data_IF_276304278363
#
_entry.id   IF_276304278363
#
_cell.length_a   1.000
_cell.length_b   1.000
_cell.length_c   1.000
_cell.angle_alpha   90.00
_cell.angle_beta   90.00
_cell.angle_gamma   90.00
#
_symmetry.space_group_name_H-M   'P 1'
#
loop_
_entity.id
_entity.type
_entity.pdbx_description
1 polymer ?
#
# COMPACT_ATOMS: atom_id res chain seq x y z
N UNK A 1 23.50 -8.61 -9.21
CA UNK A 1 23.40 -7.96 -7.74
C UNK A 1 22.20 -6.93 -7.99
N UNK A 2 21.16 -6.47 -8.23
CA UNK A 2 20.61 -5.48 -8.57
C UNK A 2 20.58 -4.15 -7.81
N UNK A 3 20.92 -3.17 -8.23
CA UNK A 3 21.27 -1.82 -7.63
C UNK A 3 20.39 -1.15 -6.80
N UNK A 4 19.85 -0.61 -5.39
CA UNK A 4 18.75 -0.23 -5.31
C UNK A 4 18.43 1.02 -5.54
N UNK A 5 20.03 1.75 -5.58
CA UNK A 5 19.58 2.93 -6.01
C UNK A 5 19.04 3.33 -7.19
N UNK A 6 19.01 2.38 -8.26
CA UNK A 6 18.51 2.37 -9.54
C UNK A 6 17.17 1.78 -9.67
N UNK A 7 16.95 0.85 -8.74
CA UNK A 7 15.34 0.48 -7.97
C UNK A 7 14.69 1.27 -7.64
N UNK A 8 14.73 2.48 -6.47
CA UNK A 8 14.64 3.14 -6.01
C UNK A 8 14.45 4.59 -7.17
N UNK A 9 14.74 5.13 -7.83
CA UNK A 9 15.30 5.90 -9.29
C UNK A 9 13.98 5.74 -9.91
N UNK A 10 13.80 4.56 -10.31
CA UNK A 10 13.00 4.06 -11.10
C UNK A 10 11.47 4.15 -10.31
N UNK A 11 11.57 3.70 -9.37
CA UNK A 11 9.92 3.79 -8.68
C UNK A 11 9.84 5.65 -8.51
N UNK A 12 10.51 6.25 -8.44
CA UNK A 12 10.43 7.27 -8.42
C UNK A 12 9.69 8.00 -10.03
N UNK A 13 10.34 7.59 -10.83
CA UNK A 13 10.14 8.16 -12.27
C UNK A 13 8.45 7.18 -12.65
N UNK A 14 8.09 5.80 -11.98
CA UNK A 14 6.85 5.33 -11.96
C UNK A 14 6.08 5.75 -11.07
N UNK A 15 6.14 7.03 -10.38
CA UNK A 15 5.21 7.60 -9.77
C UNK A 15 4.88 8.86 -10.12
N UNK A 16 5.94 9.48 -10.54
CA UNK A 16 5.84 10.74 -11.12
C UNK A 16 5.03 10.15 -12.49
N UNK A 17 5.00 9.67 -13.65
CA UNK A 17 4.45 9.29 -14.32
C UNK A 17 3.08 8.93 -14.11
N UNK A 18 2.55 8.69 -13.41
CA UNK A 18 1.14 8.70 -12.65
C UNK A 18 0.51 9.75 -12.15
N UNK A 19 1.22 10.31 -11.51
CA UNK A 19 0.78 11.66 -10.83
C UNK A 19 0.70 12.81 -12.21
N UNK A 20 1.76 12.78 -13.16
CA UNK A 20 1.56 13.57 -13.99
C UNK A 20 0.46 12.86 -15.35
N UNK A 21 -0.15 12.50 -15.08
CA UNK A 21 -1.27 11.40 -16.27
C UNK A 21 -2.77 11.47 -15.62
N UNK A 22 -2.44 12.00 -14.14
CA UNK A 22 -4.09 11.92 -13.24
C UNK A 22 -3.97 13.66 -12.94
N UNK A 23 -2.87 14.64 -13.62
CA UNK A 23 -2.77 15.96 -13.15
C UNK A 23 -4.18 16.74 -14.39
N UNK A 24 -4.18 16.22 -15.21
CA UNK A 24 -5.38 16.93 -16.21
C UNK A 24 -6.56 16.55 -15.48
N UNK A 25 -6.98 15.54 -14.92
CA UNK A 25 -8.50 15.42 -14.31
C UNK A 25 -8.34 16.24 -12.96
N UNK A 26 -7.27 16.21 -12.19
CA UNK A 26 -7.01 17.03 -11.09
C UNK A 26 -7.63 18.64 -10.97
N UNK A 27 -7.00 18.86 -12.54
CA UNK A 27 -7.37 20.02 -12.87
C UNK A 27 -8.18 20.50 -13.76
N UNK A 28 -8.97 19.18 -13.93
CA UNK A 28 -10.58 19.33 -14.71
C UNK A 28 -11.40 19.43 -13.27
N UNK A 29 -11.31 18.79 -12.26
CA UNK A 29 -12.49 18.75 -10.89
C UNK A 29 -12.06 20.30 -9.86
N UNK A 30 -10.82 20.47 -10.18
CA UNK A 30 -10.21 21.83 -9.27
C UNK A 30 -11.30 23.20 -10.28
N UNK A 31 -11.31 22.99 -11.69
CA UNK A 31 -11.75 23.48 -12.30
C UNK A 31 -13.44 24.25 -12.27
N UNK A 32 -13.94 23.12 -12.20
CA UNK A 32 -15.28 22.40 -11.84
C UNK A 32 -15.96 23.43 -10.32
N UNK A 33 -14.73 22.99 -9.32
CA UNK A 33 -14.95 23.20 -8.00
C UNK A 33 -15.16 24.73 -7.87
N UNK A 34 -13.96 25.92 -8.67
CA UNK A 34 -13.75 26.97 -8.67
C UNK A 34 -14.81 27.72 -9.45
N UNK A 35 -15.47 27.17 -10.83
CA UNK A 35 -16.82 27.44 -10.96
C UNK A 35 -17.87 27.37 -10.18
N UNK A 36 -18.24 26.16 -9.38
CA UNK A 36 -19.16 26.06 -8.44
C UNK A 36 -18.72 26.51 -7.65
N UNK A 37 -17.92 27.20 -6.81
CA UNK A 37 -17.80 28.48 -5.85
C UNK A 37 -17.53 29.66 -6.20
N UNK A 38 -17.61 30.04 -7.77
CA UNK A 38 -18.29 31.36 -8.41
C UNK A 38 -19.44 31.46 -8.79
N UNK A 39 -20.23 30.66 -8.61
CA UNK A 39 -21.89 30.16 -8.86
C UNK A 39 -22.79 30.58 -7.20
N UNK A 40 -22.04 29.92 -6.33
CA UNK A 40 -22.04 30.31 -5.09
C UNK A 40 -22.24 31.62 -5.06
N UNK A 41 -20.79 32.06 -4.89
CA UNK A 41 -20.98 33.57 -4.27
C UNK A 41 -21.68 34.51 -5.33
N UNK A 42 -21.82 34.31 -6.64
CA UNK A 42 -22.80 35.17 -7.13
C UNK A 42 -23.94 34.86 -6.83
N UNK A 43 -24.97 33.57 -6.29
CA UNK A 43 -26.22 33.42 -6.22
C UNK A 43 -26.39 34.11 -4.34
N UNK A 44 -25.14 34.39 -3.88
CA UNK A 44 -25.13 34.90 -2.32
C UNK A 44 -25.18 36.12 -2.46
N UNK A 45 -24.30 37.10 -3.57
CA UNK A 45 -24.43 38.47 -3.80
C UNK A 45 -25.76 39.06 -4.59
N UNK A 46 -27.10 38.49 -4.77
CA UNK A 46 -27.96 39.32 -4.70
C UNK A 46 -28.92 40.07 -3.46
N UNK A 47 -29.09 40.76 -3.13
CA UNK A 47 -28.86 42.13 -2.09
C UNK A 47 -29.91 41.43 -1.12
N UNK A 48 -29.72 40.90 -0.06
CA UNK A 48 -30.80 40.89 1.17
C UNK A 48 -30.26 42.01 2.37
N UNK A 49 -30.82 42.73 2.44
CA UNK A 49 -31.30 43.40 3.84
C UNK A 49 -31.15 42.81 5.03
N UNK A 50 -30.34 43.21 6.06
CA UNK A 50 -30.19 42.46 7.12
C UNK A 50 -31.25 42.33 8.11
N UNK A 51 -31.36 41.14 8.81
CA UNK A 51 -32.16 40.77 9.97
C UNK A 51 -31.53 39.67 10.63
N UNK A 52 -31.47 39.32 11.89
CA UNK A 52 -30.69 38.19 12.76
C UNK A 52 -32.04 37.42 13.52
N UNK A 53 -31.72 36.45 14.41
CA UNK A 53 -31.14 34.98 14.41
C UNK A 53 -31.68 33.93 14.28
N UNK A 54 -31.88 32.72 13.86
CA UNK A 54 -32.55 31.27 14.29
C UNK A 54 -33.97 31.30 15.22
N UNK A 55 -33.97 29.67 14.90
CA UNK A 55 -33.82 28.61 14.17
C UNK A 55 -34.80 27.83 13.56
N UNK A 56 -34.77 26.46 13.04
CA UNK A 56 -34.97 25.33 13.01
C UNK A 56 -36.55 25.37 14.37
N UNK A 57 -37.49 24.15 13.69
CA UNK A 57 -37.41 22.81 12.48
C UNK A 57 -38.97 22.91 12.00
N UNK A 58 -39.39 22.20 10.85
CA UNK A 58 -40.72 21.16 10.73
C UNK A 58 -41.56 21.34 10.29
N UNK A 59 -42.21 20.68 9.17
CA UNK A 59 -43.43 20.24 9.19
C UNK A 59 -44.70 20.60 8.10
N UNK A 60 -44.67 19.86 7.21
CA UNK A 60 -45.94 18.92 6.42
C UNK A 60 -46.89 20.13 6.56
N UNK A 61 -48.17 19.66 5.18
CA UNK A 61 -49.57 20.39 5.09
C UNK A 61 -50.01 21.17 4.61
N UNK A 62 -50.29 20.66 3.52
CA UNK A 62 -51.41 20.72 2.62
C UNK A 62 -52.98 21.65 2.78
N UNK A 63 -53.44 21.58 2.18
CA UNK A 63 -54.86 22.49 1.57
C UNK A 63 -55.53 23.58 1.50
N UNK A 64 -55.46 23.43 0.38
CA UNK A 64 -56.65 24.19 -0.64
C UNK A 64 -57.55 25.59 -0.12
N UNK A 65 -58.01 26.34 -1.35
CA UNK A 65 -59.22 26.59 -1.30
C UNK A 65 -59.04 28.55 -0.70
N UNK A 66 -59.08 28.95 -2.67
CA UNK A 66 -59.61 29.91 -3.05
C UNK A 66 -60.37 31.29 -2.41
N UNK A 67 -61.02 32.34 -2.84
CA UNK A 67 -60.31 33.47 -3.32
C UNK A 67 -60.77 34.34 -3.66
N UNK A 68 -59.88 35.83 -3.21
CA UNK A 68 -60.17 37.43 -3.73
C UNK A 68 -59.06 38.02 -4.52
N UNK A 69 -60.02 39.00 -5.53
CA UNK A 69 -59.49 39.49 -6.49
C UNK A 69 -58.89 40.52 -5.55
N UNK A 70 -57.69 41.50 -6.59
CA UNK A 70 -58.05 42.67 -7.32
C UNK A 70 -58.41 43.05 -8.58
N UNK A 71 -59.36 44.59 -8.21
CA UNK A 71 -59.94 45.17 -9.73
C UNK A 71 -58.54 45.98 -9.61
N UNK A 72 -58.50 46.35 -11.16
CA UNK A 72 -58.19 47.41 -11.24
C UNK A 72 -57.13 47.33 -13.13
N UNK A 73 -57.37 46.85 -14.15
CA UNK A 73 -57.69 48.46 -15.13
C UNK A 73 -56.17 48.38 -15.94
N UNK A 74 -56.76 48.00 -17.03
CA UNK A 74 -55.77 49.16 -18.32
C UNK A 74 -54.79 48.06 -18.82
N UNK A 75 -55.44 47.02 -20.04
CA UNK A 75 -54.95 47.09 -21.14
C UNK A 75 -55.86 46.00 -22.25
N UNK A 76 -56.95 46.76 -22.46
CA UNK A 76 -57.79 46.26 -23.80
C UNK A 76 -56.41 46.02 -24.97
N UNK A 77 -56.60 44.76 -25.37
CA UNK A 77 -55.83 44.17 -26.46
C UNK A 77 -56.09 43.02 -26.59
N UNK A 78 -57.20 42.07 -27.46
CA UNK A 78 -58.13 41.19 -27.97
C UNK A 78 -57.56 39.74 -27.47
N UNK A 79 -58.21 38.96 -26.73
CA UNK A 79 -58.49 37.76 -26.50
C UNK A 79 -58.82 36.86 -27.92
N UNK A 80 -57.26 37.01 -28.70
CA UNK A 80 -58.24 36.01 -29.47
C UNK A 80 -58.69 34.63 -28.93
N UNK A 81 -59.08 33.74 -29.51
CA UNK A 81 -59.65 33.01 -29.03
C UNK A 81 -58.82 31.62 -29.31
N UNK A 82 -57.93 31.46 -28.65
CA UNK A 82 -56.94 30.22 -28.70
C UNK A 82 -57.42 29.26 -29.58
N UNK A 83 -56.88 29.34 -31.09
CA UNK A 83 -57.49 28.40 -32.10
C UNK A 83 -57.58 27.20 -31.53
N UNK A 84 -58.99 26.53 -31.50
CA UNK A 84 -58.50 24.79 -31.34
C UNK A 84 -57.61 24.62 -31.95
N UNK A 85 -56.62 24.41 -33.05
CA UNK A 85 -55.38 24.55 -33.34
C UNK A 85 -54.03 24.17 -32.65
N UNK A 86 -53.87 25.86 -32.02
CA UNK A 86 -53.02 26.28 -31.33
C UNK A 86 -53.14 25.00 -29.72
N UNK A 87 -54.47 24.95 -29.05
CA UNK A 87 -54.35 23.96 -28.39
C UNK A 87 -54.02 22.41 -28.45
N UNK A 88 -54.13 21.96 -29.63
CA UNK A 88 -53.74 20.74 -29.97
C UNK A 88 -52.24 20.63 -30.63
N UNK A 89 -51.56 21.33 -31.21
CA UNK A 89 -50.14 21.81 -31.31
C UNK A 89 -49.61 21.67 -29.79
N UNK A 90 -50.27 22.04 -29.01
CA UNK A 90 -49.74 22.13 -27.55
C UNK A 90 -49.55 20.91 -26.58
N UNK A 91 -50.94 20.42 -27.34
CA UNK A 91 -50.62 18.94 -26.62
C UNK A 91 -49.90 17.95 -27.23
N UNK A 92 -50.04 18.02 -28.64
CA UNK A 92 -48.70 17.61 -29.21
C UNK A 92 -47.25 17.38 -29.10
N UNK A 93 -47.23 18.57 -28.99
CA UNK A 93 -46.01 19.00 -28.01
C UNK A 93 -45.88 18.57 -26.51
N UNK A 94 -46.18 18.48 -25.65
CA UNK A 94 -46.75 17.87 -24.39
C UNK A 94 -46.48 16.55 -24.30
N UNK A 95 -47.68 16.09 -25.15
CA UNK A 95 -47.22 14.12 -25.10
C UNK A 95 -46.05 13.87 -25.98
N UNK A 96 -45.62 14.75 -27.07
CA UNK A 96 -43.84 14.13 -27.31
C UNK A 96 -42.76 14.34 -26.37
N UNK A 97 -42.91 15.68 -25.52
CA UNK A 97 -42.28 16.10 -24.18
C UNK A 97 -42.19 14.99 -23.37
N UNK A 98 -43.16 14.59 -22.74
CA UNK A 98 -43.42 13.23 -22.18
C UNK A 98 -43.08 11.86 -22.50
N UNK A 99 -43.17 11.69 -23.85
CA UNK A 99 -43.07 10.26 -24.43
C UNK A 99 -41.08 10.30 -24.43
N UNK A 100 -40.46 11.41 -24.65
CA UNK A 100 -38.98 11.96 -24.68
C UNK A 100 -38.71 11.87 -22.95
N UNK A 101 -38.89 12.02 -22.01
CA UNK A 101 -39.44 11.84 -20.55
C UNK A 101 -39.05 10.71 -20.14
N UNK A 102 -40.08 9.63 -20.59
CA UNK A 102 -40.24 8.47 -19.90
C UNK A 102 -39.31 7.80 -20.75
N UNK A 103 -38.61 7.55 -21.51
CA UNK A 103 -38.11 6.97 -22.20
C UNK A 103 -36.55 7.60 -21.42
N UNK A 104 -36.20 8.68 -21.21
CA UNK A 104 -35.17 9.44 -20.81
C UNK A 104 -35.12 8.24 -19.15
N UNK A 105 -36.11 8.26 -18.44
CA UNK A 105 -36.08 7.93 -17.43
C UNK A 105 -35.92 6.53 -17.63
N UNK A 106 -36.34 5.57 -18.17
CA UNK A 106 -36.31 4.40 -18.58
C UNK A 106 -34.72 3.83 -18.61
N UNK A 107 -34.38 4.59 -19.79
CA UNK A 107 -32.71 4.35 -19.67
C UNK A 107 -31.95 4.95 -18.47
N UNK A 108 -32.49 5.92 -17.65
CA UNK A 108 -31.44 6.55 -16.41
C UNK A 108 -31.40 4.75 -15.12
N UNK A 109 -32.71 4.29 -15.83
CA UNK A 109 -33.54 3.48 -14.39
C UNK A 109 -32.19 2.22 -14.70
N UNK A 110 -32.03 2.12 -16.17
CA UNK A 110 -31.67 0.30 -16.38
C UNK A 110 -29.76 0.85 -16.45
N UNK A 111 -29.41 1.94 -16.45
CA UNK A 111 -28.02 2.52 -15.81
C UNK A 111 -28.18 2.52 -14.60
N UNK A 112 -28.63 2.70 -13.76
CA UNK A 112 -28.82 2.42 -12.10
C UNK A 112 -28.98 1.19 -11.89
N UNK A 113 -29.46 0.52 -12.47
CA UNK A 113 -29.23 -1.43 -12.01
C UNK A 113 -28.07 -1.44 -12.48
N UNK A 114 -27.93 -1.31 -13.94
CA UNK A 114 -26.11 -1.56 -13.95
C UNK A 114 -25.47 -1.38 -13.43
N UNK A 115 -25.14 -0.22 -13.06
CA UNK A 115 -24.41 0.37 -11.90
C UNK A 115 -24.25 -0.14 -10.36
N UNK A 116 -25.52 -0.84 -9.99
CA UNK A 116 -25.61 -1.63 -8.70
C UNK A 116 -24.95 -2.85 -8.41
N UNK A 117 -25.62 -3.47 -9.99
CA UNK A 117 -24.62 -4.59 -10.33
C UNK A 117 -23.18 -4.83 -10.38
N UNK A 118 -23.12 -3.63 -11.13
CA UNK A 118 -21.53 -3.63 -10.70
C UNK A 118 -20.49 -3.04 -9.51
N UNK A 119 -21.15 -2.37 -9.16
CA UNK A 119 -20.91 -1.99 -7.24
C UNK A 119 -20.71 -2.70 -6.35
N UNK A 120 -22.02 -4.09 -6.82
CA UNK A 120 -21.60 -5.00 -5.75
C UNK A 120 -20.68 -6.03 -6.71
N UNK A 121 -20.42 -6.46 -8.08
CA UNK A 121 -19.21 -7.51 -8.39
C UNK A 121 -17.66 -7.05 -7.59
N UNK A 122 -17.75 -5.64 -7.46
CA UNK A 122 -16.16 -4.84 -7.40
C UNK A 122 -16.40 -5.11 -5.80
N UNK A 123 -17.03 -4.47 -4.88
CA UNK A 123 -17.35 -5.05 -3.78
C UNK A 123 -16.90 -6.59 -3.51
N UNK A 124 -17.22 -7.50 -4.17
CA UNK A 124 -16.62 -8.81 -4.09
C UNK A 124 -15.35 -9.35 -4.17
N UNK A 125 -15.36 -8.50 -5.48
CA UNK A 125 -13.85 -8.69 -6.06
C UNK A 125 -12.95 -7.83 -4.98
N UNK A 126 -13.26 -6.78 -4.56
CA UNK A 126 -12.33 -5.85 -3.28
C UNK A 126 -12.52 -6.81 -2.18
N UNK A 127 -13.24 -7.70 -1.52
CA UNK A 127 -13.32 -8.23 -0.37
C UNK A 127 -12.67 -9.83 -0.42
N UNK A 128 -12.16 -9.99 -1.72
CA UNK A 128 -11.39 -11.60 -2.13
C UNK A 128 -10.07 -11.24 -2.19
N UNK A 129 -9.84 -9.59 -2.62
CA UNK A 129 -8.32 -9.04 -2.89
C UNK A 129 -7.81 -9.11 -1.51
N UNK A 130 -8.50 -8.17 -0.59
CA UNK A 130 -7.94 -8.03 0.90
C UNK A 130 -7.79 -9.44 1.65
N UNK A 131 -8.70 -10.46 1.37
CA UNK A 131 -8.51 -11.68 2.24
C UNK A 131 -7.32 -12.33 1.64
N UNK A 132 -7.23 -11.67 0.13
CA UNK A 132 -5.65 -13.01 -0.55
C UNK A 132 -4.59 -11.86 0.26
N UNK A 133 -4.94 -10.97 -0.13
CA UNK A 133 -3.36 -10.27 0.77
C UNK A 133 -3.22 -10.16 2.26
N UNK A 134 -4.40 -10.30 2.95
CA UNK A 134 -4.06 -10.94 4.39
C UNK A 134 -3.29 -12.36 5.00
N UNK A 135 -3.60 -13.04 3.21
CA UNK A 135 -3.18 -14.40 3.60
C UNK A 135 -1.63 -14.51 2.99
N UNK A 136 -1.72 -13.70 2.43
CA UNK A 136 0.02 -13.51 1.95
C UNK A 136 1.18 -12.70 2.81
N UNK A 137 0.23 -11.57 3.37
CA UNK A 137 1.13 -11.15 4.58
C UNK A 137 1.55 -12.01 5.73
N UNK A 138 0.70 -12.60 6.18
CA UNK A 138 1.13 -13.77 6.58
C UNK A 138 1.82 -14.74 6.61
N UNK A 139 1.96 -15.20 5.43
CA UNK A 139 2.80 -16.04 4.85
C UNK A 139 4.44 -15.60 4.88
N UNK A 140 4.38 -14.33 4.40
CA UNK A 140 5.05 -13.69 4.42
C UNK A 140 6.02 -13.60 5.48
N UNK A 141 5.48 -13.10 6.67
CA UNK A 141 5.94 -12.99 8.32
C UNK A 141 6.19 -14.24 8.63
N UNK A 142 5.72 -15.43 8.73
CA UNK A 142 6.10 -17.30 8.70
C UNK A 142 7.31 -17.41 8.36
N UNK A 143 7.50 -16.88 6.73
CA UNK A 143 8.79 -17.04 6.19
C UNK A 143 9.87 -15.95 6.80
N UNK A 144 9.40 -15.28 7.47
CA UNK A 144 10.85 -13.62 7.26
C UNK A 144 11.31 -14.63 9.37
N UNK A 145 10.05 -15.17 9.49
CA UNK A 145 10.35 -16.30 11.24
C UNK A 145 11.35 -16.85 10.84
N UNK A 146 11.06 -17.73 9.67
CA UNK A 146 11.97 -19.08 9.16
C UNK A 146 13.04 -18.96 8.88
N UNK A 147 13.58 -18.00 7.93
CA UNK A 147 14.79 -17.41 7.69
C UNK A 147 15.61 -16.87 8.86
N UNK A 148 15.15 -15.65 10.03
CA UNK A 148 15.69 -16.06 10.90
C UNK A 148 16.09 -16.83 11.93
N UNK A 149 15.46 -17.85 12.25
CA UNK A 149 15.39 -19.30 12.65
C UNK A 149 16.77 -19.49 12.01
N UNK A 150 16.64 -19.76 10.76
CA UNK A 150 17.64 -20.41 9.99
C UNK A 150 19.30 -20.05 9.84
N UNK A 151 18.64 -18.16 9.86
CA UNK A 151 19.92 -17.35 10.32
C UNK A 151 20.81 -17.75 11.56
N UNK A 152 19.89 -17.71 12.46
CA UNK A 152 20.45 -17.83 13.98
C UNK A 152 21.21 -19.71 14.09
N UNK A 153 20.46 -20.68 13.45
CA UNK A 153 20.88 -21.76 13.48
C UNK A 153 22.56 -21.77 12.57
N UNK A 154 22.13 -21.39 11.07
CA UNK A 154 23.67 -21.13 10.62
C UNK A 154 24.80 -20.80 11.61
N UNK A 155 24.39 -19.31 12.37
CA UNK A 155 25.83 -18.59 13.24
C UNK A 155 25.67 -19.31 14.33
N UNK A 156 24.97 -20.02 14.80
CA UNK A 156 25.49 -21.58 16.00
C UNK A 156 25.95 -22.10 15.57
N UNK A 157 26.12 -22.82 14.21
CA UNK A 157 27.36 -23.84 13.61
C UNK A 157 28.60 -23.13 13.19
N UNK A 158 28.34 -21.83 12.63
CA UNK A 158 29.70 -21.22 12.58
C UNK A 158 30.43 -20.87 13.83
N UNK A 159 29.86 -20.82 14.99
CA UNK A 159 30.43 -20.68 16.31
C UNK A 159 31.00 -21.94 16.82
N UNK A 160 30.30 -22.57 16.32
CA UNK A 160 31.14 -24.35 16.89
C UNK A 160 32.11 -24.69 16.04
N UNK A 161 31.86 -24.82 15.10
CA UNK A 161 32.95 -24.82 13.97
C UNK A 161 34.01 -23.73 14.16
N UNK A 162 34.14 -22.74 14.59
CA UNK A 162 35.22 -21.98 15.17
C UNK A 162 35.97 -22.27 16.67
N UNK A 163 34.83 -23.02 17.25
CA UNK A 163 35.48 -23.88 18.49
C UNK A 163 35.88 -25.03 18.80
N UNK A 164 35.86 -25.82 17.43
CA UNK A 164 36.12 -26.78 17.28
C UNK A 164 37.60 -26.63 16.85
N UNK A 165 37.44 -25.70 15.82
CA UNK A 165 38.80 -25.14 15.08
C UNK A 165 39.67 -24.75 15.86
N UNK A 166 39.46 -23.90 16.99
CA UNK A 166 40.20 -23.61 18.13
C UNK A 166 40.70 -25.04 19.10
N UNK A 167 39.78 -25.47 19.15
CA UNK A 167 40.52 -26.88 20.02
C UNK A 167 41.12 -27.76 19.44
N UNK A 168 41.59 -27.75 18.45
CA UNK A 168 41.96 -28.28 17.06
C UNK A 168 43.31 -28.29 17.43
N UNK A 169 43.16 -27.10 16.74
CA UNK A 169 44.73 -25.92 16.73
C UNK A 169 45.14 -26.35 18.45
N UNK A 170 44.68 -25.84 19.38
CA UNK A 170 45.15 -26.52 20.48
C UNK A 170 45.60 -28.18 21.03
N UNK A 171 45.09 -28.70 20.74
CA UNK A 171 45.25 -29.94 20.48
C UNK A 171 46.41 -30.67 19.61
N UNK A 172 46.88 -29.97 18.60
CA UNK A 172 47.85 -29.89 18.05
C UNK A 172 49.33 -29.41 18.15
N UNK A 173 48.96 -27.97 19.06
CA UNK A 173 49.60 -27.46 19.44
C UNK A 173 50.40 -28.24 20.88
N UNK A 174 49.49 -28.96 21.56
CA UNK A 174 50.07 -29.88 22.93
C UNK A 174 50.60 -30.96 22.24
N UNK A 175 50.84 -31.53 21.15
CA UNK A 175 51.13 -32.88 20.23
C UNK A 175 52.53 -32.57 20.47
N UNK A 176 52.44 -31.27 18.97
CA UNK A 176 53.65 -30.87 18.88
C UNK A 176 54.92 -30.62 20.23
N UNK A 177 54.39 -29.86 21.49
CA UNK A 177 55.04 -29.71 22.69
C UNK A 177 55.67 -31.12 23.31
N UNK A 178 54.82 -31.98 23.23
CA UNK A 178 55.13 -33.52 23.65
C UNK A 178 55.75 -34.41 23.26
N UNK A 179 56.25 -34.25 21.77
CA UNK A 179 56.98 -34.97 21.16
C UNK A 179 58.63 -33.70 20.85
N UNK A 180 58.42 -32.74 21.00
CA UNK A 180 59.49 -32.03 21.11
C UNK A 180 60.04 -32.14 22.50
N UNK A 181 59.19 -32.47 23.54
CA UNK A 181 59.83 -32.67 24.70
C UNK A 181 60.37 -33.93 24.65
N UNK A 182 59.45 -35.40 24.46
CA UNK A 182 60.10 -36.35 24.42
C UNK A 182 61.68 -36.73 23.48
N UNK A 183 61.32 -35.71 22.16
CA UNK A 183 62.84 -35.93 21.66
C UNK A 183 63.89 -35.40 22.33
N UNK A 184 63.97 -34.36 23.24
CA UNK A 184 64.39 -33.62 24.00
C UNK A 184 65.28 -34.54 25.38
N UNK A 185 64.17 -35.23 26.06
CA UNK A 185 64.53 -36.49 26.90
C UNK A 185 64.92 -37.77 26.15
N UNK A 186 65.07 -37.67 24.84
CA UNK A 186 65.36 -38.93 24.49
C UNK A 186 67.15 -38.68 24.25
N UNK A 187 67.37 -37.58 23.44
CA UNK A 187 68.57 -36.80 23.37
C UNK A 187 69.78 -37.09 24.79
N UNK A 188 68.86 -36.00 25.62
CA UNK A 188 69.24 -36.17 27.11
C UNK A 188 69.81 -37.36 27.90
N UNK A 189 68.85 -38.42 27.32
CA UNK A 189 68.91 -39.75 27.81
C UNK A 189 70.25 -40.91 26.96
N UNK A 190 70.17 -40.55 25.53
CA UNK A 190 71.21 -40.75 24.67
C UNK A 190 72.44 -40.27 25.07
N UNK A 191 72.56 -38.83 25.30
CA UNK A 191 73.93 -38.62 25.69
C UNK A 191 74.56 -38.75 27.48
N UNK A 192 73.88 -39.02 28.17
CA UNK A 192 74.00 -39.69 29.25
C UNK A 192 74.51 -41.29 28.52
N UNK A 193 73.52 -41.65 28.19
CA UNK A 193 74.34 -43.73 27.94
C UNK A 193 75.38 -43.27 27.14
N UNK A 194 75.48 -42.65 25.68
CA UNK A 194 77.19 -42.57 25.57
C UNK A 194 78.32 -42.50 26.78
N UNK A 195 77.80 -41.67 27.53
CA UNK A 195 78.65 -40.56 28.34
C UNK A 195 79.48 -42.27 29.24
N UNK A 196 78.04 -42.98 29.83
CA UNK A 196 78.24 -44.56 30.60
C UNK A 196 78.69 -44.97 29.99
N UNK A 197 78.97 -45.27 28.97
CA UNK A 197 79.39 -46.09 28.25
C UNK A 197 80.89 -46.21 27.83
N UNK A 198 81.28 -44.51 27.46
CA UNK A 198 82.24 -44.58 27.44
C UNK A 198 83.69 -43.78 28.70
N UNK A 199 82.60 -43.90 29.85
CA UNK A 199 83.13 -44.16 30.81
C UNK A 199 83.47 -45.55 31.72
N UNK A 200 82.67 -46.48 31.11
CA UNK A 200 83.08 -47.71 31.35
C UNK A 200 83.83 -48.70 30.50
N UNK A 201 83.78 -48.09 29.58
CA UNK A 201 85.06 -48.41 27.96
C UNK A 201 86.19 -47.97 28.56
N UNK A 202 86.53 -46.80 29.38
CA UNK A 202 87.46 -46.18 30.06
C UNK A 202 88.01 -47.29 30.96
N UNK A 203 86.89 -47.35 32.01
CA UNK A 203 87.30 -48.14 32.98
C UNK A 203 87.59 -49.66 33.24
N UNK A 204 87.01 -50.23 31.79
CA UNK A 204 87.08 -51.68 31.41
C UNK A 204 88.28 -52.16 31.11
N UNK A 205 89.31 -50.93 30.78
CA UNK A 205 90.81 -51.05 30.19
C UNK A 205 90.74 -51.02 28.38
N UNK A 206 89.84 -51.11 27.75
CA UNK A 206 89.58 -51.52 26.30
C UNK A 206 90.59 -50.59 25.25
N UNK A 207 90.76 -49.38 25.79
CA UNK A 207 91.76 -48.10 25.38
C UNK A 207 92.73 -48.02 25.62
N UNK A 208 93.77 -48.77 26.52
CA UNK A 208 95.13 -48.80 25.88
C UNK A 208 95.75 -49.95 25.23
N UNK A 209 95.73 -49.46 23.95
CA UNK A 209 96.41 -50.05 23.15
C UNK A 209 97.11 -49.79 21.54
#
# INVERSE_FOLDING_TARGET
MSNPLAEYLSALEARDAREQAQATVINAYTKLADRNAALHQQSREVPTEPSPPSPSPSAKSTKSLRPDTPKGKGSSAPQEPISVTQLRADLAATQKARVALESTVASQRTELDNFKVSDAAQKKEIAQLKKTKEALERRIRDRAEELAGKGQLAQNVQDEMLALHIQLNLAEDKIKKLEADSEDLTKRWMEKMKQEAESMNMQSGFGQN
#
